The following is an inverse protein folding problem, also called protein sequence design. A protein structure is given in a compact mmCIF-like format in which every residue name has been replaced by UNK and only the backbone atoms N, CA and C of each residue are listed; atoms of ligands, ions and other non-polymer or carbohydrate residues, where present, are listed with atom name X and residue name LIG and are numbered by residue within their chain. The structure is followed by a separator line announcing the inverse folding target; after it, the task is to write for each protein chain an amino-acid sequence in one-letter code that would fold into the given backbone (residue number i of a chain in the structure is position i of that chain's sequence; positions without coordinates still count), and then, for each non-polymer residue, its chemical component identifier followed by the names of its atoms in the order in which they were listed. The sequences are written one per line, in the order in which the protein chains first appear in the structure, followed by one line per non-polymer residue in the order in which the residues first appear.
data_IF_591708364596
#
_entry.id   IF_591708364596
#
_cell.length_a   1.000
_cell.length_b   1.000
_cell.length_c   1.000
_cell.angle_alpha   90.00
_cell.angle_beta   90.00
_cell.angle_gamma   90.00
#
_symmetry.space_group_name_H-M   'P 1'
#
loop_
_entity.id
_entity.type
_entity.pdbx_description
1 polymer ?
#
# COMPACT_ATOMS: atom_id res chain seq x y z
N UNK A 1 -42.72 -2.03 5.54
CA UNK A 1 -43.20 -0.87 5.39
C UNK A 1 -42.70 -0.29 4.63
N UNK A 2 -43.24 0.26 3.06
CA UNK A 2 -42.19 0.67 1.94
C UNK A 2 -41.75 2.17 2.18
N UNK A 3 -40.40 1.74 2.04
CA UNK A 3 -39.62 3.00 2.01
C UNK A 3 -39.48 4.27 1.13
N UNK A 4 -40.70 4.95 1.75
CA UNK A 4 -41.54 6.44 0.99
C UNK A 4 -40.14 7.44 1.12
N UNK A 5 -39.32 7.35 1.84
CA UNK A 5 -38.45 8.28 1.51
C UNK A 5 -37.68 8.33 0.07
N UNK A 6 -36.86 6.82 -0.39
CA UNK A 6 -36.56 6.86 -1.45
C UNK A 6 -37.03 6.89 -2.47
N UNK A 7 -38.47 6.77 -2.48
CA UNK A 7 -39.42 6.81 -3.71
C UNK A 7 -39.54 8.57 -3.72
N UNK A 8 -39.45 9.23 -2.59
CA UNK A 8 -39.44 10.54 -2.90
C UNK A 8 -38.19 10.99 -3.21
N UNK A 9 -37.11 10.92 -2.95
CA UNK A 9 -35.50 11.19 -3.41
C UNK A 9 -35.46 10.68 -4.60
N UNK A 10 -35.99 9.64 -5.41
CA UNK A 10 -35.94 9.35 -6.62
C UNK A 10 -36.78 10.14 -7.66
N UNK A 11 -38.14 10.33 -7.01
CA UNK A 11 -39.20 11.41 -7.41
C UNK A 11 -38.70 12.76 -7.84
N UNK A 12 -37.47 13.28 -6.97
CA UNK A 12 -36.96 14.52 -7.15
C UNK A 12 -36.00 14.55 -8.01
N UNK A 13 -35.11 13.67 -8.33
CA UNK A 13 -33.92 13.27 -8.61
C UNK A 13 -34.59 12.96 -10.46
N UNK A 14 -35.41 12.88 -10.55
CA UNK A 14 -36.50 11.84 -12.22
C UNK A 14 -36.97 13.57 -12.45
N UNK A 15 -37.39 14.64 -11.35
CA UNK A 15 -37.86 16.00 -11.98
C UNK A 15 -36.67 16.66 -12.35
N UNK A 16 -35.46 16.82 -11.60
CA UNK A 16 -34.91 18.30 -11.97
C UNK A 16 -34.08 17.17 -13.07
N UNK A 17 -33.66 16.39 -13.18
CA UNK A 17 -33.60 15.53 -14.99
C UNK A 17 -34.77 15.88 -16.16
N UNK A 18 -35.82 15.81 -15.84
CA UNK A 18 -36.79 16.00 -17.06
C UNK A 18 -36.92 17.71 -17.29
N UNK A 19 -35.87 18.48 -15.99
CA UNK A 19 -36.17 19.61 -16.38
C UNK A 19 -35.19 20.62 -17.24
N UNK A 20 -34.25 19.47 -17.40
CA UNK A 20 -32.93 20.09 -18.48
C UNK A 20 -32.33 21.32 -17.64
N UNK A 21 -31.75 21.71 -16.27
CA UNK A 21 -31.16 22.26 -15.63
C UNK A 21 -29.74 21.53 -15.51
N UNK A 22 -29.22 20.76 -16.83
CA UNK A 22 -27.94 21.06 -16.30
C UNK A 22 -27.05 22.22 -16.01
N UNK A 23 -26.67 22.48 -14.74
CA UNK A 23 -26.14 23.78 -14.17
C UNK A 23 -24.72 23.31 -14.87
N UNK A 24 -24.59 24.26 -15.76
CA UNK A 24 -23.14 24.93 -16.46
C UNK A 24 -22.10 24.57 -15.59
N UNK A 25 -21.05 23.86 -16.29
CA UNK A 25 -19.45 23.42 -15.27
C UNK A 25 -18.89 24.65 -14.73
N UNK A 26 -19.12 26.02 -14.94
CA UNK A 26 -19.09 27.07 -14.08
C UNK A 26 -19.88 26.47 -12.28
N UNK A 27 -20.74 26.99 -12.71
CA UNK A 27 -21.95 26.32 -11.85
C UNK A 27 -21.64 25.47 -11.02
N UNK A 28 -21.56 24.31 -11.17
CA UNK A 28 -21.00 23.14 -10.46
C UNK A 28 -19.70 22.91 -9.59
N UNK A 29 -18.66 24.17 -10.22
CA UNK A 29 -17.49 24.09 -9.40
C UNK A 29 -17.93 25.28 -8.05
N UNK A 30 -18.64 26.46 -8.65
CA UNK A 30 -19.30 27.27 -7.29
C UNK A 30 -20.27 26.49 -6.34
N UNK A 31 -21.01 25.39 -6.66
CA UNK A 31 -21.50 24.71 -5.49
C UNK A 31 -20.61 24.03 -4.90
N UNK A 32 -19.64 23.11 -5.66
CA UNK A 32 -18.81 22.38 -5.58
C UNK A 32 -17.47 22.99 -4.01
N UNK A 33 -17.26 24.28 -4.39
CA UNK A 33 -16.94 25.16 -3.55
C UNK A 33 -17.77 25.65 -2.03
N UNK A 34 -19.05 25.76 -2.17
CA UNK A 34 -19.73 26.27 -0.87
C UNK A 34 -19.69 24.85 -0.07
N UNK A 35 -19.73 23.40 -0.72
CA UNK A 35 -19.76 21.93 0.26
C UNK A 35 -18.32 22.16 0.97
N UNK A 36 -17.55 22.50 -0.06
CA UNK A 36 -16.19 22.53 1.65
C UNK A 36 -16.31 23.23 2.19
N UNK A 37 -16.59 24.56 1.76
CA UNK A 37 -16.89 25.55 3.33
C UNK A 37 -17.83 25.10 4.30
N UNK A 38 -18.96 24.50 3.66
CA UNK A 38 -20.23 24.15 5.04
C UNK A 38 -19.22 23.04 5.66
N UNK A 39 -18.49 21.85 5.24
CA UNK A 39 -17.88 20.92 5.86
C UNK A 39 -16.99 21.76 7.14
N UNK A 40 -16.52 22.48 7.58
CA UNK A 40 -15.97 23.19 8.07
C UNK A 40 -16.61 23.95 9.72
N UNK A 41 -17.94 23.50 9.41
CA UNK A 41 -18.98 24.07 10.40
C UNK A 41 -19.97 23.16 11.15
N UNK A 42 -19.91 22.25 11.58
CA UNK A 42 -20.72 21.23 11.66
C UNK A 42 -20.06 20.17 12.98
N UNK A 43 -19.04 20.73 13.80
CA UNK A 43 -19.21 20.11 15.27
C UNK A 43 -19.26 20.83 16.13
N UNK A 44 -20.89 20.50 16.36
CA UNK A 44 -21.54 21.34 18.08
C UNK A 44 -23.17 20.34 17.96
N UNK A 45 -22.28 19.57 19.14
CA UNK A 45 -23.53 18.93 20.16
C UNK A 45 -25.06 18.40 19.22
N UNK A 46 -25.36 17.18 19.80
CA UNK A 46 -25.90 16.83 20.59
C UNK A 46 -25.85 15.06 21.21
N UNK A 47 -25.29 15.42 22.37
CA UNK A 47 -25.85 13.94 23.22
C UNK A 47 -27.10 13.30 23.53
N UNK A 48 -28.03 12.26 23.81
CA UNK A 48 -28.81 11.91 24.05
C UNK A 48 -28.43 9.94 24.69
N UNK A 49 -28.66 10.01 25.83
CA UNK A 49 -28.90 8.84 26.58
C UNK A 49 -29.67 7.89 26.22
N UNK A 50 -29.84 6.91 25.63
CA UNK A 50 -30.50 5.59 25.86
C UNK A 50 -29.91 4.37 26.42
N UNK A 51 -30.41 4.28 28.11
CA UNK A 51 -30.19 3.50 28.92
C UNK A 51 -31.04 2.46 28.33
N UNK A 52 -30.93 1.13 27.38
CA UNK A 52 -31.88 -0.14 28.15
C UNK A 52 -30.58 -1.56 28.11
N UNK A 53 -30.62 -2.28 29.69
CA UNK A 53 -30.00 -3.50 29.57
C UNK A 53 -30.64 -4.58 28.64
N UNK A 54 -29.90 -5.20 28.42
CA UNK A 54 -29.92 -6.83 28.04
C UNK A 54 -28.56 -7.71 28.54
N UNK A 55 -28.97 -7.77 30.12
CA UNK A 55 -28.62 -9.66 30.19
C UNK A 55 -27.62 -10.60 29.80
N UNK A 56 -26.52 -11.15 29.97
CA UNK A 56 -25.78 -12.04 30.09
C UNK A 56 -25.73 -13.16 29.07
N UNK A 57 -24.62 -13.45 28.63
CA UNK A 57 -23.83 -15.02 28.48
C UNK A 57 -22.50 -14.47 28.62
N UNK A 58 -21.83 -15.11 29.29
CA UNK A 58 -20.66 -15.33 29.70
C UNK A 58 -19.92 -16.30 28.78
N UNK A 59 -19.24 -16.42 27.53
CA UNK A 59 -17.97 -17.72 27.76
C UNK A 59 -16.60 -17.42 27.86
N UNK A 60 -16.36 -17.59 29.11
CA UNK A 60 -15.13 -17.82 29.82
C UNK A 60 -13.80 -18.98 29.19
N UNK A 61 -12.91 -19.14 27.85
CA UNK A 61 -12.65 -20.01 27.46
C UNK A 61 -11.16 -20.45 28.03
N UNK A 62 -11.27 -20.69 29.88
CA UNK A 62 -10.11 -20.97 29.66
C UNK A 62 -9.14 -21.68 28.87
N UNK A 63 -8.04 -21.69 28.44
CA UNK A 63 -7.36 -22.31 27.52
C UNK A 63 -5.84 -22.69 28.80
N UNK A 64 -6.04 -23.81 28.21
CA UNK A 64 -4.68 -24.70 29.45
C UNK A 64 -3.47 -24.04 29.23
N UNK A 65 -2.60 -23.31 30.22
CA UNK A 65 -1.48 -22.99 30.02
C UNK A 65 -0.82 -24.21 30.26
N UNK A 66 -0.37 -24.91 29.62
CA UNK A 66 0.23 -26.32 29.67
C UNK A 66 1.77 -26.04 29.49
N UNK A 67 2.75 -25.36 30.19
CA UNK A 67 4.14 -25.84 30.05
C UNK A 67 4.73 -27.16 29.54
N UNK A 68 5.41 -27.21 28.46
CA UNK A 68 6.01 -28.24 28.20
C UNK A 68 7.27 -27.23 28.15
N UNK A 69 8.15 -27.26 29.49
CA UNK A 69 9.96 -26.98 29.76
C UNK A 69 10.10 -28.45 28.82
N UNK A 70 10.61 -28.25 28.05
CA UNK A 70 11.64 -29.01 27.17
C UNK A 70 13.34 -28.63 27.34
N UNK A 71 13.85 -29.35 28.83
CA UNK A 71 15.45 -28.86 28.99
C UNK A 71 16.33 -29.50 27.87
N UNK A 72 17.02 -28.58 27.24
CA UNK A 72 17.64 -28.52 26.40
C UNK A 72 19.49 -28.91 27.66
N UNK A 73 20.19 -29.84 26.74
CA UNK A 73 21.01 -30.27 28.07
C UNK A 73 22.38 -29.57 27.65
N UNK A 74 23.25 -29.29 28.05
CA UNK A 74 24.74 -28.72 27.18
C UNK A 74 25.20 -29.90 26.98
N UNK A 75 25.60 -29.74 25.35
CA UNK A 75 26.71 -30.66 25.23
C UNK A 75 28.05 -29.71 24.83
N UNK A 76 29.34 -30.02 25.47
CA UNK A 76 30.38 -30.08 25.31
C UNK A 76 30.87 -31.04 24.21
N UNK A 77 30.92 -30.16 22.96
CA UNK A 77 31.71 -30.68 21.79
C UNK A 77 32.94 -29.87 21.88
N UNK A 78 34.14 -30.83 21.51
CA UNK A 78 35.19 -30.02 21.31
C UNK A 78 35.69 -29.79 19.66
N UNK A 79 36.78 -28.51 19.22
CA UNK A 79 37.26 -28.11 18.35
C UNK A 79 37.88 -29.31 17.66
N UNK A 80 37.79 -29.61 16.48
CA UNK A 80 38.86 -29.21 15.89
C UNK A 80 38.94 -28.35 14.60
N UNK A 81 40.27 -27.18 14.60
CA UNK A 81 40.68 -26.12 13.41
C UNK A 81 41.03 -27.37 11.86
N UNK A 82 40.44 -26.54 10.87
CA UNK A 82 40.99 -27.11 9.77
C UNK A 82 41.87 -26.32 9.20
N UNK A 83 42.89 -26.57 9.16
CA UNK A 83 44.22 -26.51 8.22
C UNK A 83 43.72 -25.42 6.51
N UNK A 84 44.82 -24.56 6.38
CA UNK A 84 44.91 -24.05 5.48
C UNK A 84 45.08 -24.67 3.94
N UNK A 85 44.35 -24.85 2.92
CA UNK A 85 44.70 -25.48 1.97
C UNK A 85 45.40 -24.52 0.75
N UNK A 86 46.46 -24.94 0.01
CA UNK A 86 47.27 -23.95 -0.53
C UNK A 86 46.79 -23.85 -2.48
N UNK A 87 47.05 -22.64 -2.53
CA UNK A 87 47.02 -22.10 -3.92
C UNK A 87 46.85 -23.08 -5.21
N UNK A 88 46.28 -23.32 -6.42
CA UNK A 88 46.78 -23.92 -6.92
C UNK A 88 46.91 -22.73 -8.11
N UNK A 89 48.69 -23.42 -9.17
CA UNK A 89 49.40 -22.89 -9.49
C UNK A 89 48.63 -22.05 -10.87
N UNK A 90 49.00 -21.41 -11.64
CA UNK A 90 48.43 -20.55 -12.84
C UNK A 90 49.43 -21.50 -13.62
N UNK A 91 47.97 -21.43 -15.12
CA UNK A 91 48.69 -22.45 -16.50
C UNK A 91 48.23 -21.10 -17.37
N UNK A 92 49.65 -20.70 -18.34
CA UNK A 92 49.54 -19.69 -19.33
C UNK A 92 48.39 -20.29 -19.95
N UNK A 93 47.11 -19.51 -20.36
CA UNK A 93 46.47 -19.91 -21.90
C UNK A 93 46.25 -18.76 -23.12
N UNK A 94 47.09 -19.05 -23.78
CA UNK A 94 47.15 -18.80 -25.08
C UNK A 94 45.76 -17.47 -25.41
N UNK A 95 46.38 -16.15 -26.10
CA UNK A 95 45.71 -14.97 -26.54
C UNK A 95 44.94 -15.57 -27.56
N UNK A 96 43.79 -15.08 -27.64
CA UNK A 96 42.64 -15.30 -28.68
C UNK A 96 42.85 -13.94 -28.96
N UNK A 97 42.86 -13.62 -30.59
CA UNK A 97 42.45 -12.58 -31.61
C UNK A 97 41.82 -11.41 -30.91
N UNK A 98 42.07 -10.26 -30.72
CA UNK A 98 41.68 -8.74 -30.46
C UNK A 98 40.01 -8.56 -31.35
N UNK A 99 39.55 -9.37 -31.41
CA UNK A 99 37.71 -8.57 -31.77
C UNK A 99 37.80 -7.53 -31.23
N UNK A 100 37.85 -6.46 -32.31
CA UNK A 100 37.24 -4.67 -31.83
C UNK A 100 36.21 -4.53 -30.90
N UNK A 101 35.97 -3.89 -30.45
CA UNK A 101 35.17 -3.50 -29.30
C UNK A 101 33.86 -2.61 -30.43
N UNK A 102 33.20 -3.71 -30.72
CA UNK A 102 31.80 -3.72 -31.36
C UNK A 102 30.86 -1.73 -30.31
N UNK A 103 31.27 -1.14 -30.71
CA UNK A 103 29.96 0.26 -30.04
C UNK A 103 28.87 -0.69 -29.69
N UNK A 104 27.98 -0.61 -28.41
CA UNK A 104 26.75 -0.99 -28.03
C UNK A 104 25.81 0.08 -29.00
N UNK A 105 25.05 -0.92 -29.62
CA UNK A 105 24.01 -0.04 -29.75
C UNK A 105 23.67 1.11 -29.16
N UNK A 106 23.66 2.51 -29.54
CA UNK A 106 22.84 3.89 -27.63
C UNK A 106 21.13 3.14 -28.27
N UNK A 107 20.70 2.03 -27.21
CA UNK A 107 19.67 1.79 -27.16
C UNK A 107 18.96 3.42 -26.74
N UNK A 108 18.27 4.07 -27.77
CA UNK A 108 17.70 5.14 -27.09
C UNK A 108 16.52 4.38 -26.05
N UNK A 109 16.45 5.56 -25.02
CA UNK A 109 15.88 4.84 -23.60
C UNK A 109 14.02 4.83 -24.15
N UNK A 110 13.26 4.12 -23.85
CA UNK A 110 12.12 4.27 -24.13
C UNK A 110 11.27 5.84 -23.95
N UNK A 111 10.82 6.33 -25.00
CA UNK A 111 9.90 7.59 -24.66
C UNK A 111 8.48 7.03 -23.72
N UNK A 112 8.53 8.36 -22.85
CA UNK A 112 7.70 7.87 -21.97
C UNK A 112 6.26 7.56 -22.24
N UNK A 113 5.31 6.66 -21.94
CA UNK A 113 3.99 6.64 -22.40
C UNK A 113 3.26 8.06 -21.96
N UNK A 114 2.21 8.74 -22.88
CA UNK A 114 1.35 9.68 -22.95
C UNK A 114 0.74 9.56 -21.47
N UNK A 115 -0.15 8.52 -21.27
CA UNK A 115 -0.92 7.99 -19.73
C UNK A 115 -0.62 6.23 -19.37
N UNK A 116 -1.40 6.18 -18.32
CA UNK A 116 -1.03 4.64 -18.05
C UNK A 116 -2.38 4.18 -17.97
N UNK A 117 -2.71 2.98 -18.77
CA UNK A 117 -3.84 2.09 -19.04
C UNK A 117 -4.33 1.57 -17.57
N UNK A 118 -5.73 1.56 -17.29
CA UNK A 118 -6.46 1.07 -16.58
C UNK A 118 -5.79 -0.03 -16.22
N UNK A 119 -5.57 -1.45 -17.10
CA UNK A 119 -4.90 -2.27 -17.17
C UNK A 119 -3.55 -3.18 -16.43
N UNK A 120 -2.71 -1.48 -16.21
CA UNK A 120 -1.66 -1.23 -16.02
C UNK A 120 -1.96 -1.42 -13.87
N UNK A 121 -2.97 -1.24 -13.32
CA UNK A 121 -3.94 -1.04 -12.19
C UNK A 121 -4.43 -2.20 -11.81
N UNK A 122 -4.72 -2.44 -10.72
CA UNK A 122 -5.33 -3.32 -10.15
C UNK A 122 -7.17 -3.12 -10.14
N UNK A 123 -8.05 -4.16 -10.36
CA UNK A 123 -9.20 -3.40 -10.94
C UNK A 123 -10.42 -4.52 -10.26
N UNK A 124 -11.48 -3.81 -9.90
CA UNK A 124 -12.68 -4.99 -9.56
C UNK A 124 -12.98 -6.44 -9.69
N UNK A 125 -11.94 -6.95 -10.98
CA UNK A 125 -12.17 -7.86 -11.07
C UNK A 125 -11.19 -9.00 -10.09
N UNK A 126 -9.96 -8.40 -9.88
CA UNK A 126 -9.29 -9.03 -8.33
C UNK A 126 -9.68 -9.51 -7.56
N UNK A 127 -9.34 -10.39 -7.16
CA UNK A 127 -9.82 -11.32 -5.37
C UNK A 127 -9.70 -10.65 -4.91
N UNK A 128 -10.94 -10.47 -4.37
CA UNK A 128 -11.15 -9.56 -2.95
C UNK A 128 -11.35 -8.33 -3.29
N UNK A 129 -11.26 -7.74 -3.92
CA UNK A 129 -11.69 -6.35 -4.23
C UNK A 129 -13.40 -6.05 -4.54
N UNK A 130 -13.84 -5.19 -3.40
CA UNK A 130 -15.29 -4.80 -3.75
C UNK A 130 -15.81 -3.88 -3.98
N UNK A 131 -14.50 -2.61 -4.23
CA UNK A 131 -15.13 -1.41 -4.38
C UNK A 131 -13.58 -0.90 -4.92
N UNK A 132 -13.91 -0.14 -6.25
CA UNK A 132 -12.72 0.17 -6.89
C UNK A 132 -12.69 1.90 -8.09
N UNK A 133 -12.22 2.46 -7.54
CA UNK A 133 -11.94 4.21 -7.87
C UNK A 133 -10.50 4.35 -8.40
N UNK A 134 -10.77 4.85 -10.12
CA UNK A 134 -10.02 5.54 -10.18
C UNK A 134 -9.63 6.84 -10.05
N UNK A 135 -9.12 7.20 -9.17
CA UNK A 135 -8.71 8.72 -8.98
C UNK A 135 -7.92 9.63 -9.93
N UNK A 136 -9.31 10.54 -10.35
CA UNK A 136 -8.81 11.75 -11.33
C UNK A 136 -7.48 12.19 -10.96
N UNK A 137 -7.30 12.82 -9.98
CA UNK A 137 -6.23 13.40 -9.25
C UNK A 137 -5.15 12.06 -9.09
N UNK A 138 -3.65 11.66 -9.47
CA UNK A 138 -3.14 10.52 -8.71
C UNK A 138 -2.27 10.57 -7.43
N UNK A 139 -2.81 10.02 -6.14
CA UNK A 139 -2.24 10.03 -5.22
C UNK A 139 -0.60 10.33 -4.96
N UNK A 140 -0.45 11.45 -4.09
CA UNK A 140 1.39 11.79 -3.61
C UNK A 140 1.63 10.09 -3.46
N UNK A 141 3.03 10.50 -3.74
CA UNK A 141 3.98 9.13 -3.14
C UNK A 141 4.00 9.16 -1.75
N UNK A 142 3.92 8.32 -0.83
CA UNK A 142 3.67 7.90 0.54
C UNK A 142 5.13 8.29 0.95
N UNK A 143 4.00 9.11 2.00
CA UNK A 143 5.42 9.81 3.13
C UNK A 143 6.10 9.22 3.82
N UNK A 144 7.04 8.63 4.24
CA UNK A 144 7.61 7.81 4.85
C UNK A 144 8.25 8.07 5.49
N UNK A 145 8.87 8.93 5.92
CA UNK A 145 9.49 9.99 6.73
C UNK A 145 10.09 11.58 6.17
N UNK A 146 9.59 11.95 7.78
CA UNK A 146 10.11 13.93 6.75
C UNK A 146 11.27 14.27 6.59
N UNK A 147 12.13 13.53 6.72
CA UNK A 147 13.52 14.08 6.57
C UNK A 147 14.56 12.87 4.94
N UNK A 148 12.98 11.54 4.35
CA UNK A 148 13.68 11.26 3.45
C UNK A 148 13.10 12.48 2.13
N UNK A 149 14.34 12.25 1.26
CA UNK A 149 14.16 12.97 0.26
C UNK A 149 14.53 11.97 -1.22
N UNK A 150 13.69 12.59 -2.13
CA UNK A 150 13.67 11.31 -3.09
C UNK A 150 13.91 12.11 -4.43
N UNK A 151 15.14 12.46 -4.67
CA UNK A 151 15.40 13.49 -6.07
C UNK A 151 14.97 13.03 -7.31
N UNK A 152 14.98 11.20 -7.48
CA UNK A 152 14.64 10.64 -8.73
C UNK A 152 13.02 11.11 -8.97
N UNK A 153 12.18 11.84 -7.89
CA UNK A 153 10.66 12.73 -8.30
C UNK A 153 10.67 13.48 -9.21
N UNK A 154 11.84 13.97 -9.51
CA UNK A 154 12.12 14.61 -10.59
C UNK A 154 12.34 14.17 -11.91
N UNK A 155 12.83 13.30 -12.10
CA UNK A 155 12.25 11.97 -13.22
C UNK A 155 10.81 11.34 -13.67
N UNK A 156 10.00 11.61 -12.37
CA UNK A 156 8.49 11.42 -13.05
C UNK A 156 7.94 11.57 -14.29
N UNK A 157 7.09 10.57 -14.63
CA UNK A 157 6.62 11.03 -15.89
C UNK A 157 5.10 10.73 -15.45
N UNK A 158 3.70 10.14 -16.10
CA UNK A 158 2.79 10.14 -15.83
C UNK A 158 2.59 9.41 -14.63
N UNK A 159 1.58 9.54 -13.99
CA UNK A 159 1.20 8.17 -12.68
C UNK A 159 -0.68 8.22 -12.98
N UNK A 160 -0.64 7.02 -12.40
CA UNK A 160 -2.08 7.05 -12.17
C UNK A 160 -2.49 6.55 -10.91
N UNK A 161 -3.90 6.39 -10.18
CA UNK A 161 -3.92 5.28 -9.04
C UNK A 161 -4.95 4.85 -8.88
N UNK A 162 -5.60 3.82 -8.35
CA UNK A 162 -7.02 3.65 -8.31
C UNK A 162 -7.00 3.13 -6.33
N UNK A 163 -8.03 3.61 -5.95
CA UNK A 163 -8.31 3.16 -4.65
C UNK A 163 -9.32 2.56 -4.75
N UNK A 164 -9.43 1.54 -3.51
CA UNK A 164 -9.89 0.25 -3.48
C UNK A 164 -10.26 -0.27 -1.83
N UNK A 165 -11.30 -0.74 -1.96
CA UNK A 165 -11.82 -1.35 -0.56
C UNK A 165 -11.40 -3.24 -0.80
N UNK A 166 -11.04 -3.85 0.37
CA UNK A 166 -10.67 -5.33 0.12
C UNK A 166 -11.71 -5.96 1.18
N UNK A 167 -12.41 -6.73 0.86
CA UNK A 167 -12.62 -7.59 1.96
C UNK A 167 -12.64 -9.13 1.82
N UNK A 168 -12.21 -9.83 2.98
CA UNK A 168 -11.47 -11.03 2.98
C UNK A 168 -12.82 -12.03 2.71
N UNK A 169 -12.06 -12.97 1.57
CA UNK A 169 -12.70 -14.21 1.38
C UNK A 169 -14.04 -14.69 2.04
N UNK A 170 -13.42 -15.09 3.43
CA UNK A 170 -14.06 -15.67 4.30
C UNK A 170 -15.13 -14.63 4.82
N UNK A 171 -14.96 -13.02 4.60
CA UNK A 171 -16.19 -12.12 5.45
C UNK A 171 -17.83 -12.65 4.66
N UNK A 172 -18.86 -11.96 6.10
CA UNK A 172 -19.65 -12.44 5.82
C UNK A 172 -20.06 -11.37 4.37
N UNK A 173 -21.95 -11.53 3.85
CA UNK A 173 -22.09 -11.04 3.16
C UNK A 173 -22.87 -9.69 3.91
N UNK A 174 -22.71 -8.39 3.42
CA UNK A 174 -22.64 -6.57 4.11
C UNK A 174 -21.85 -6.82 4.70
N UNK A 175 -20.90 -7.66 5.27
CA UNK A 175 -19.79 -7.22 6.40
C UNK A 175 -18.52 -5.70 5.49
N UNK A 176 -18.59 -4.88 6.35
CA UNK A 176 -17.53 -3.88 6.00
C UNK A 176 -15.98 -3.92 5.28
N UNK A 177 -15.30 -3.26 4.47
CA UNK A 177 -14.15 -4.24 4.39
C UNK A 177 -13.16 -4.13 5.39
N UNK A 178 -12.18 -4.70 4.97
CA UNK A 178 -10.88 -5.47 6.02
C UNK A 178 -9.99 -4.42 5.43
N UNK A 179 -9.77 -4.12 4.65
CA UNK A 179 -8.83 -2.91 4.25
C UNK A 179 -9.13 -1.99 3.63
N UNK A 180 -8.65 -0.63 3.40
CA UNK A 180 -8.06 0.58 1.93
C UNK A 180 -7.31 0.61 1.72
N UNK A 181 -6.76 0.24 0.62
CA UNK A 181 -5.45 0.61 -0.11
C UNK A 181 -5.76 1.11 -1.63
N UNK A 182 -4.42 1.62 -1.87
CA UNK A 182 -4.02 2.54 -2.88
C UNK A 182 -3.25 1.75 -3.67
N UNK A 183 -3.37 1.49 -5.18
CA UNK A 183 -2.44 1.35 -6.21
C UNK A 183 -1.88 2.66 -7.15
N UNK A 184 -0.88 2.69 -6.66
CA UNK A 184 -0.12 3.74 -7.65
C UNK A 184 0.82 3.26 -8.55
N UNK A 185 0.71 3.34 -9.53
CA UNK A 185 1.56 3.47 -10.77
C UNK A 185 2.46 4.85 -11.39
N UNK A 186 3.88 4.42 -11.42
CA UNK A 186 4.44 5.76 -11.77
C UNK A 186 5.49 5.29 -12.44
N UNK A 187 5.83 6.09 -13.98
CA UNK A 187 6.90 5.78 -14.94
C UNK A 187 7.86 6.73 -14.76
N UNK A 188 9.46 6.33 -15.56
CA UNK A 188 10.28 7.22 -15.19
C UNK A 188 11.00 7.52 -15.74
N UNK A 189 11.87 8.75 -15.96
CA UNK A 189 12.69 8.87 -17.42
C UNK A 189 14.21 8.47 -16.72
N UNK A 190 14.26 7.52 -18.02
CA UNK A 190 16.19 7.10 -17.68
C UNK A 190 16.15 6.35 -16.87
N UNK A 191 16.68 6.49 -15.25
CA UNK A 191 17.66 5.68 -14.44
C UNK A 191 16.71 5.93 -13.15
N UNK A 192 15.40 7.08 -13.20
CA UNK A 192 14.61 7.54 -12.29
C UNK A 192 13.71 6.48 -11.52
N UNK A 193 12.96 5.27 -12.28
CA UNK A 193 12.73 3.87 -11.73
C UNK A 193 13.79 3.27 -10.46
N UNK A 194 14.70 3.49 -11.12
CA UNK A 194 15.97 2.73 -10.45
C UNK A 194 16.69 3.42 -9.21
N UNK A 195 16.65 4.88 -9.36
CA UNK A 195 16.93 5.56 -8.30
C UNK A 195 15.73 5.76 -7.34
N UNK A 196 14.69 5.66 -7.30
CA UNK A 196 13.78 5.62 -6.57
C UNK A 196 13.88 4.80 -5.64
N UNK A 197 13.60 3.32 -5.90
CA UNK A 197 14.00 2.11 -5.05
C UNK A 197 15.37 2.41 -4.57
N UNK A 198 16.20 2.87 -4.99
CA UNK A 198 17.53 2.65 -4.25
C UNK A 198 17.36 3.87 -3.12
N UNK A 199 16.62 4.88 -2.96
CA UNK A 199 16.12 5.69 -2.43
C UNK A 199 15.22 5.74 -1.07
N UNK A 200 14.13 4.73 -1.74
CA UNK A 200 13.45 3.79 -0.77
C UNK A 200 13.66 3.39 0.23
N UNK A 201 14.72 1.98 -0.04
CA UNK A 201 15.59 1.56 0.71
C UNK A 201 16.09 2.30 1.60
N UNK A 202 16.73 3.12 0.50
CA UNK A 202 18.25 3.92 1.92
C UNK A 202 17.32 4.47 3.00
N UNK A 203 16.00 5.54 2.63
CA UNK A 203 15.07 6.06 3.17
C UNK A 203 14.40 4.99 4.59
N UNK A 204 14.30 4.49 4.41
CA UNK A 204 13.56 3.09 5.32
C UNK A 204 14.85 2.63 6.27
N UNK A 205 16.07 2.67 5.67
CA UNK A 205 17.02 1.82 6.56
C UNK A 205 17.59 3.25 7.40
N UNK A 206 17.70 4.43 6.88
CA UNK A 206 18.10 5.81 7.44
C UNK A 206 16.98 5.96 8.47
N UNK A 207 16.02 5.68 8.33
CA UNK A 207 14.79 6.08 9.29
C UNK A 207 13.82 5.19 9.50
N UNK A 208 13.59 4.79 10.69
CA UNK A 208 12.67 3.75 10.93
C UNK A 208 11.76 4.39 11.95
N UNK A 209 11.54 5.85 11.88
CA UNK A 209 10.95 6.39 12.70
C UNK A 209 10.22 7.65 11.88
N UNK A 210 9.29 7.97 11.63
CA UNK A 210 8.69 9.14 10.95
C UNK A 210 6.70 9.43 11.68
N UNK A 211 6.09 10.53 10.70
CA UNK A 211 4.99 10.96 11.07
C UNK A 211 4.20 10.26 10.20
N UNK A 212 2.97 9.57 10.39
CA UNK A 212 2.15 9.43 9.14
C UNK A 212 0.27 10.17 9.88
N UNK A 213 0.84 11.45 9.39
CA UNK A 213 -0.23 12.50 9.88
C UNK A 213 0.09 13.11 10.88
N UNK A 214 -0.07 13.13 11.85
CA UNK A 214 -0.06 13.46 13.64
C UNK A 214 0.49 12.11 14.33
N UNK A 215 0.27 11.26 13.89
CA UNK A 215 0.34 9.72 14.48
C UNK A 215 2.33 9.64 14.28
N UNK A 216 2.91 8.83 15.42
CA UNK A 216 3.81 8.12 15.68
C UNK A 216 3.90 7.05 14.86
N UNK A 217 4.92 7.08 13.63
CA UNK A 217 5.04 5.88 12.65
C UNK A 217 6.40 5.33 12.91
N UNK A 218 6.41 3.71 12.76
CA UNK A 218 7.48 2.96 12.55
C UNK A 218 7.40 2.73 11.14
N UNK A 219 8.37 2.50 10.11
CA UNK A 219 8.71 2.15 9.19
C UNK A 219 9.60 0.81 9.10
N UNK A 220 9.45 -0.34 9.09
CA UNK A 220 10.28 -1.79 9.09
C UNK A 220 10.57 -2.47 7.78
N UNK A 221 11.69 -2.62 7.12
CA UNK A 221 11.55 -3.28 5.35
C UNK A 221 11.69 -5.04 6.48
N UNK A 222 10.25 -5.63 5.39
CA UNK A 222 10.80 -6.76 5.24
C UNK A 222 11.61 -7.40 4.02
N UNK A 223 12.39 -6.65 3.66
CA UNK A 223 12.58 -7.05 2.53
C UNK A 223 12.19 -7.30 1.08
N UNK A 224 12.80 -8.00 0.26
CA UNK A 224 12.19 -7.91 -1.14
C UNK A 224 11.21 -9.14 -1.22
N UNK A 225 10.28 -9.09 -2.16
CA UNK A 225 9.46 -9.88 -2.52
C UNK A 225 10.08 -10.67 -3.64
N UNK A 226 10.41 -10.48 -4.42
CA UNK A 226 11.30 -11.53 -5.76
C UNK A 226 10.28 -11.05 -6.51
N UNK A 227 9.92 -9.98 -6.49
CA UNK A 227 9.27 -9.40 -7.87
C UNK A 227 9.13 -7.82 -8.98
N UNK A 228 9.26 -8.22 -9.91
CA UNK A 228 9.91 -7.33 -10.80
C UNK A 228 11.58 -7.37 -11.16
N UNK A 229 12.42 -6.33 -11.13
CA UNK A 229 13.47 -5.65 -11.47
C UNK A 229 14.06 -5.50 -10.14
N UNK A 230 13.04 -5.06 -9.24
CA UNK A 230 13.23 -4.60 -7.86
C UNK A 230 12.14 -5.05 -6.83
N UNK A 231 11.83 -5.62 -5.39
CA UNK A 231 10.77 -5.13 -5.33
C UNK A 231 11.16 -4.54 -3.92
N UNK A 232 10.49 -4.07 -2.91
CA UNK A 232 10.87 -3.78 -1.32
C UNK A 232 9.13 -3.97 -0.59
N UNK A 233 9.05 -4.55 0.24
CA UNK A 233 8.00 -4.90 1.19
C UNK A 233 8.70 -4.00 2.73
N UNK A 234 7.57 -2.89 3.24
CA UNK A 234 7.82 -1.70 4.39
C UNK A 234 6.50 -2.18 4.88
N UNK A 235 7.00 -2.93 6.18
CA UNK A 235 5.60 -2.55 7.89
C UNK A 235 5.20 -1.52 7.94
N UNK A 236 4.23 -0.59 8.25
CA UNK A 236 4.72 0.48 9.06
C UNK A 236 3.88 0.62 9.98
N UNK A 237 3.94 0.30 10.91
CA UNK A 237 3.31 0.69 12.43
C UNK A 237 3.43 1.89 13.15
N UNK A 238 1.69 2.13 13.87
CA UNK A 238 2.04 3.25 14.97
C UNK A 238 0.92 2.27 16.49
N UNK A 239 0.49 3.60 16.84
CA UNK A 239 0.00 2.67 18.07
C UNK A 239 -1.33 2.71 17.72
N UNK A 240 -2.09 1.52 17.98
CA UNK A 240 -3.72 1.03 17.98
C UNK A 240 -4.60 2.17 18.57
N UNK A 241 -5.33 2.32 18.14
CA UNK A 241 -6.42 3.39 18.88
C UNK A 241 -7.44 2.54 18.95
N UNK A 242 -8.81 3.39 19.94
CA UNK A 242 -10.06 2.38 20.48
C UNK A 242 -10.91 3.52 19.69
N UNK A 243 -11.99 2.94 20.04
CA UNK A 243 -13.25 3.91 19.67
C UNK A 243 -13.39 5.11 19.90
N UNK A 244 -12.43 5.77 20.91
CA UNK A 244 -12.26 7.07 21.55
C UNK A 244 -11.65 7.51 20.53
N UNK A 245 -10.42 6.95 20.12
CA UNK A 245 -9.40 7.73 19.31
C UNK A 245 -7.77 7.33 20.35
N UNK A 246 -8.09 6.97 21.21
CA UNK A 246 -7.22 6.83 22.25
C UNK A 246 -6.32 5.86 22.06
N UNK A 247 -4.78 5.84 22.29
CA UNK A 247 -4.31 4.81 22.14
C UNK A 247 -4.61 3.71 23.20
N UNK A 248 -4.45 2.34 22.80
CA UNK A 248 -4.67 0.99 23.50
C UNK A 248 -3.84 1.13 24.44
N UNK A 249 -4.27 0.78 25.81
CA UNK A 249 -3.56 0.92 27.30
C UNK A 249 -2.65 -0.69 27.20
N UNK A 250 -3.19 -1.46 26.47
CA UNK A 250 -2.59 -2.58 26.39
C UNK A 250 -1.07 -2.49 24.96
N UNK A 251 -0.69 -1.12 24.70
CA UNK A 251 0.19 -1.23 23.92
C UNK A 251 0.56 -1.75 22.21
N UNK A 252 -1.13 -1.93 21.98
CA UNK A 252 -1.10 -2.65 20.63
C UNK A 252 -1.17 -1.74 19.29
N UNK A 253 -0.20 -2.44 18.73
CA UNK A 253 -0.01 -1.31 17.34
C UNK A 253 -0.47 -1.99 16.02
N UNK A 254 -0.99 -1.03 15.18
CA UNK A 254 -1.99 -1.34 13.90
C UNK A 254 -0.95 -1.38 12.77
N UNK A 255 -0.56 -2.48 12.18
CA UNK A 255 -0.20 -2.40 11.51
C UNK A 255 -0.54 -2.31 10.07
N UNK A 256 0.38 -1.61 8.61
CA UNK A 256 -0.34 -1.29 7.52
C UNK A 256 0.96 -1.42 6.79
N UNK A 257 0.80 -2.05 5.58
CA UNK A 257 2.04 -2.43 4.38
C UNK A 257 1.96 -1.47 3.21
N UNK A 258 3.49 -0.81 2.55
CA UNK A 258 3.79 -0.13 1.81
C UNK A 258 4.75 -1.21 0.56
N UNK A 259 4.35 -1.61 -0.48
CA UNK A 259 5.08 -2.15 -1.46
C UNK A 259 4.77 -1.79 -2.16
N UNK A 260 6.42 -1.84 -2.93
CA UNK A 260 7.03 -0.82 -4.38
C UNK A 260 7.81 -2.35 -4.91
N UNK A 261 7.58 -2.32 -6.12
CA UNK A 261 7.58 -2.98 -7.86
C UNK A 261 8.35 -2.48 -8.88
N UNK A 262 9.49 -2.44 -9.14
CA UNK A 262 9.87 -1.45 -10.57
C UNK A 262 10.10 -2.93 -11.54
N UNK A 263 9.26 -2.28 -12.50
CA UNK A 263 8.95 -3.15 -13.74
C UNK A 263 9.87 -2.26 -15.24
N UNK A 264 11.44 -2.92 -15.56
CA UNK A 264 11.92 -1.45 -16.44
C UNK A 264 11.80 0.33 -15.71
N UNK A 265 11.23 0.84 -16.69
CA UNK A 265 10.97 2.09 -16.13
C UNK A 265 9.80 3.04 -15.26
N UNK A 266 8.65 1.44 -14.81
CA UNK A 266 8.33 1.59 -14.06
C UNK A 266 8.19 1.39 -12.83
N UNK A 267 6.88 2.12 -11.74
CA UNK A 267 7.20 1.48 -10.53
C UNK A 267 5.77 1.04 -9.95
N UNK A 268 5.05 0.69 -9.55
CA UNK A 268 3.99 -0.27 -8.64
C UNK A 268 3.72 0.24 -7.49
N UNK A 269 2.90 0.66 -6.73
CA UNK A 269 3.08 1.14 -5.24
C UNK A 269 1.68 0.52 -4.82
N UNK A 270 1.53 -0.64 -3.69
CA UNK A 270 0.80 -0.72 -2.87
C UNK A 270 1.15 -0.27 -1.48
N UNK A 271 -0.05 0.64 -0.94
CA UNK A 271 -0.12 1.39 0.17
C UNK A 271 -1.41 0.61 0.90
N UNK A 272 -1.55 -0.30 1.31
CA UNK A 272 -2.69 -0.64 2.48
C UNK A 272 -2.50 0.51 3.80
N UNK A 273 -3.73 0.37 4.19
CA UNK A 273 -4.44 1.70 5.09
C UNK A 273 -5.07 0.98 6.64
N UNK A 274 -5.13 0.22 6.27
CA UNK A 274 -6.42 -0.93 7.01
C UNK A 274 -7.68 -0.02 6.94
N UNK A 275 -8.65 -0.73 7.57
CA UNK A 275 -9.87 -0.12 7.98
C UNK A 275 -9.97 -0.04 9.48
N UNK A 276 -10.61 1.26 9.92
CA UNK A 276 -10.80 1.88 11.02
C UNK A 276 -9.28 1.85 11.74
N UNK A 277 -9.60 0.92 13.03
CA UNK A 277 -8.30 1.03 13.78
C UNK A 277 -7.28 -0.94 13.53
N UNK A 278 -8.60 -1.08 12.40
CA UNK A 278 -7.80 -2.51 12.24
C UNK A 278 -6.51 -2.81 11.59
N UNK A 279 -6.03 -4.10 11.34
CA UNK A 279 -3.93 -3.70 10.81
C UNK A 279 -4.93 -4.57 9.49
N UNK A 280 -3.67 -3.95 8.76
CA UNK A 280 -3.91 -5.09 7.06
C UNK A 280 -3.41 -6.51 7.30
N UNK A 281 -3.58 -7.23 6.43
CA UNK A 281 -3.25 -8.42 5.96
C UNK A 281 -1.59 -8.62 5.46
N UNK A 282 -1.20 -9.26 5.80
CA UNK A 282 0.45 -8.74 5.01
C UNK A 282 0.22 -9.85 3.85
N UNK A 283 -0.28 -11.41 4.43
CA UNK A 283 -0.35 -12.28 3.09
C UNK A 283 -1.34 -11.94 2.10
N UNK A 284 -2.30 -10.65 2.49
CA UNK A 284 -3.02 -10.58 1.17
C UNK A 284 -2.33 -8.85 0.89
N UNK A 285 -1.38 -8.33 1.50
CA UNK A 285 -0.68 -7.08 0.80
C UNK A 285 0.04 -7.82 -0.34
N UNK A 286 0.71 -9.07 0.46
CA UNK A 286 1.85 -9.56 -0.76
C UNK A 286 0.91 -10.04 -1.96
N UNK A 287 0.06 -10.84 -2.07
CA UNK A 287 -0.81 -11.59 -3.12
C UNK A 287 -1.08 -9.88 -4.08
N UNK A 288 -1.87 -8.80 -3.29
CA UNK A 288 -2.17 -7.69 -4.53
C UNK A 288 -0.95 -7.19 -5.08
N UNK A 289 0.37 -7.41 -3.89
CA UNK A 289 1.24 -6.73 -5.09
C UNK A 289 1.97 -7.72 -5.94
N UNK A 290 1.48 -9.17 -5.98
CA UNK A 290 2.16 -9.98 -6.94
C UNK A 290 0.91 -9.66 -8.48
N UNK A 291 0.39 -9.64 -8.50
CA UNK A 291 -1.06 -9.63 -9.19
C UNK A 291 -0.42 -7.69 -9.48
N UNK A 292 -0.49 -6.84 -8.75
CA UNK A 292 -0.30 -5.27 -9.56
C UNK A 292 1.18 -5.68 -10.12
N UNK A 293 2.30 -6.24 -9.78
CA UNK A 293 3.62 -6.76 -10.28
C UNK A 293 2.88 -7.30 -11.59
N UNK A 294 2.62 -8.36 -12.09
CA UNK A 294 2.20 -9.22 -13.17
C UNK A 294 1.45 -7.75 -14.39
N UNK A 295 0.41 -7.12 -13.95
CA UNK A 295 -0.20 -6.12 -14.74
C UNK A 295 0.44 -4.99 -14.95
N UNK A 296 1.53 -4.80 -14.00
CA UNK A 296 2.74 -3.76 -14.80
C UNK A 296 3.73 -4.15 -15.42
N UNK A 297 4.05 -5.17 -15.71
CA UNK A 297 5.08 -6.41 -16.43
C UNK A 297 4.27 -6.58 -18.17
N UNK A 298 3.01 -7.16 -17.59
CA UNK A 298 2.21 -7.13 -19.22
C UNK A 298 1.68 -6.12 -19.83
N UNK A 299 2.00 -4.87 -19.20
CA UNK A 299 1.44 -3.24 -19.80
C UNK A 299 3.06 -2.96 -20.55
N UNK A 300 4.47 -3.56 -20.04
CA UNK A 300 5.88 -2.99 -20.31
C UNK A 300 6.64 -3.86 -21.17
#
# INVERSE_FOLDING_TARGET
MPNTELDNAFAALSSDAERGLLLTGPELRRQAGRRRQRGLALTAAATSVLVVGAIGAGWTLAGDNRQQQTTLRPATGFSPSPTPSPSPTSTPTTAAPSVAPSTPPTSKAPALPKSIPARALLSANDKGISDHQRLEDPEPLPEFCARAKFPSRDKAGPRASARMFYRSPDSPPGSVPSDTLVNTVTVYRGSGAEEFMSELIAAVRSCPTGKLGDLDAQYDSLGSLGLGDSSLLIDRSYAATGDDGEPLENGARQHTYVAAVRVGDAITLIDTRGWESGSSDRAWAESLTKTAARRLADWR
#
